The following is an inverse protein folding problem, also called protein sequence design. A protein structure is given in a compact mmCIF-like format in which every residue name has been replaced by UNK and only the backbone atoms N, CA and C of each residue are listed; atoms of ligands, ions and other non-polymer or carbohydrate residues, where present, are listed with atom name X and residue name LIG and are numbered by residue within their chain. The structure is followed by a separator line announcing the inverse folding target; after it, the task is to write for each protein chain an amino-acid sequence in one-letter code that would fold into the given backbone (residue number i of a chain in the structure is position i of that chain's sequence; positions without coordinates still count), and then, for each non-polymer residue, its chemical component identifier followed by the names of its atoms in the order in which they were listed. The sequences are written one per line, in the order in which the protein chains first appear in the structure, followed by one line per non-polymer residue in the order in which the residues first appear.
data_IF_490586918913
#
_entry.id   IF_490586918913
#
_cell.length_a   1.000
_cell.length_b   1.000
_cell.length_c   1.000
_cell.angle_alpha   90.00
_cell.angle_beta   90.00
_cell.angle_gamma   90.00
#
_symmetry.space_group_name_H-M   'P 1'
#
loop_
_entity.id
_entity.type
_entity.pdbx_description
1 polymer ?
#
# COMPACT_ATOMS: atom_id res chain seq x y z
N UNK A 1 -18.49 -8.13 -0.46
CA UNK A 1 -17.81 -7.60 -0.97
C UNK A 1 -18.71 -7.39 -2.69
N UNK A 2 -18.99 -6.31 -3.26
CA UNK A 2 -19.66 -5.96 -4.47
C UNK A 2 -18.98 -6.85 -5.08
N UNK A 3 -19.70 -6.83 -6.73
CA UNK A 3 -19.39 -7.56 -7.83
C UNK A 3 -18.72 -6.49 -8.46
N UNK A 4 -17.72 -6.32 -8.41
CA UNK A 4 -16.82 -5.37 -8.84
C UNK A 4 -16.46 -6.05 -10.04
N UNK A 5 -16.27 -5.34 -11.23
CA UNK A 5 -15.60 -6.38 -12.52
C UNK A 5 -13.66 -6.66 -12.05
N UNK A 6 -13.50 -7.23 -13.04
CA UNK A 6 -11.67 -6.96 -12.59
C UNK A 6 -10.79 -5.85 -13.12
N UNK A 7 -11.69 -5.00 -13.88
CA UNK A 7 -11.07 -3.99 -14.23
C UNK A 7 -11.13 -2.78 -13.61
N UNK A 8 -12.47 -3.00 -12.57
CA UNK A 8 -12.55 -1.75 -11.88
C UNK A 8 -12.21 -2.17 -10.67
N UNK A 9 -12.08 -3.29 -10.71
CA UNK A 9 -11.11 -3.60 -9.02
C UNK A 9 -9.43 -3.58 -9.19
N UNK A 10 -9.18 -3.62 -10.40
CA UNK A 10 -7.84 -2.83 -10.98
C UNK A 10 -7.40 -1.94 -10.83
N UNK A 11 -8.01 -0.82 -11.07
CA UNK A 11 -8.16 0.35 -11.08
C UNK A 11 -8.09 0.97 -9.97
N UNK A 12 -8.69 0.56 -8.61
CA UNK A 12 -9.16 0.95 -7.40
C UNK A 12 -7.62 0.35 -7.01
N UNK A 13 -7.61 -1.12 -7.32
CA UNK A 13 -6.21 -1.43 -6.48
C UNK A 13 -4.90 -0.59 -6.86
N UNK A 14 -5.14 -0.16 -8.04
CA UNK A 14 -3.82 1.09 -8.75
C UNK A 14 -4.08 1.72 -7.62
N UNK A 15 -5.13 3.06 -7.42
CA UNK A 15 -5.29 3.75 -6.86
C UNK A 15 -4.83 3.69 -5.70
N UNK A 16 -5.23 2.78 -4.56
CA UNK A 16 -4.78 2.18 -3.93
C UNK A 16 -3.23 2.14 -3.46
N UNK A 17 -2.57 1.88 -4.23
CA UNK A 17 -1.20 1.74 -4.37
C UNK A 17 -0.29 3.44 -4.57
N UNK A 18 -1.02 4.37 -5.10
CA UNK A 18 -1.01 5.55 -4.91
C UNK A 18 -1.28 6.33 -3.44
N UNK A 19 -2.06 6.19 -3.04
CA UNK A 19 -2.63 6.50 -1.94
C UNK A 19 -1.89 6.01 -1.18
N UNK A 20 -1.36 4.66 -0.83
CA UNK A 20 -0.22 4.12 0.38
C UNK A 20 1.13 4.71 0.05
N UNK A 21 1.48 5.20 -1.25
CA UNK A 21 2.86 5.78 -1.66
C UNK A 21 2.75 7.19 -0.98
N UNK A 22 1.77 7.76 -1.30
CA UNK A 22 1.44 9.42 -1.23
C UNK A 22 1.32 9.21 0.35
N UNK A 23 0.88 8.27 1.41
CA UNK A 23 0.51 8.43 2.70
C UNK A 23 2.46 8.29 3.39
N UNK A 24 3.10 7.15 2.47
CA UNK A 24 4.61 7.05 3.22
C UNK A 24 5.43 8.09 3.00
N UNK A 25 5.60 8.63 1.82
CA UNK A 25 5.92 10.12 1.49
C UNK A 25 5.39 11.43 2.51
N UNK A 26 4.05 11.33 3.09
CA UNK A 26 3.46 12.43 3.95
C UNK A 26 4.15 11.86 5.43
N UNK A 27 4.49 10.44 5.67
CA UNK A 27 5.16 10.18 6.96
C UNK A 27 6.15 10.54 7.06
N UNK A 28 6.91 10.46 5.78
CA UNK A 28 8.30 10.62 5.75
C UNK A 28 8.80 12.44 5.95
N UNK A 29 8.05 13.14 4.41
CA UNK A 29 8.14 14.31 4.91
C UNK A 29 7.99 15.13 5.72
N UNK A 30 6.82 14.67 6.25
CA UNK A 30 6.26 15.85 7.32
C UNK A 30 6.30 15.28 8.98
N UNK A 31 5.98 13.78 8.81
CA UNK A 31 5.79 13.46 10.44
C UNK A 31 7.22 13.09 11.21
N UNK A 32 8.31 12.79 10.44
CA UNK A 32 9.52 12.43 10.19
C UNK A 32 9.95 13.60 10.68
N UNK A 33 10.03 14.72 10.00
CA UNK A 33 10.40 16.20 10.16
C UNK A 33 10.15 16.49 11.52
N UNK A 34 8.93 16.35 11.98
CA UNK A 34 7.90 17.07 13.13
C UNK A 34 8.45 16.14 14.32
N UNK A 35 8.19 15.09 14.43
CA UNK A 35 9.52 14.10 15.60
C UNK A 35 10.95 14.26 15.57
N UNK A 36 11.54 14.46 14.91
CA UNK A 36 12.59 14.43 14.45
C UNK A 36 13.61 12.50 14.36
N UNK A 37 12.77 12.01 13.40
CA UNK A 37 12.98 10.54 13.82
C UNK A 37 13.58 10.35 12.17
N UNK A 38 13.82 11.63 11.38
CA UNK A 38 15.57 11.33 10.49
C UNK A 38 16.32 10.87 10.91
N UNK A 39 17.27 10.02 10.61
CA UNK A 39 18.58 9.23 10.66
C UNK A 39 18.59 8.84 11.81
N UNK A 40 17.64 8.47 12.54
CA UNK A 40 16.79 7.58 14.08
C UNK A 40 16.80 5.80 13.68
N UNK A 41 16.78 5.06 14.09
CA UNK A 41 16.54 3.60 14.08
C UNK A 41 14.85 3.36 13.72
N UNK A 42 14.52 4.61 14.45
CA UNK A 42 12.44 4.47 14.28
C UNK A 42 11.88 4.55 13.09
N UNK A 43 12.69 5.42 12.66
CA UNK A 43 12.51 5.34 11.08
C UNK A 43 12.49 4.27 9.90
N UNK A 44 13.82 3.45 10.46
CA UNK A 44 14.31 2.25 9.65
C UNK A 44 12.99 1.27 9.73
N UNK A 45 12.35 0.79 11.42
CA UNK A 45 11.58 0.22 11.73
C UNK A 45 9.71 0.66 11.34
N UNK A 46 9.99 1.59 11.04
CA UNK A 46 8.42 2.12 10.12
C UNK A 46 8.44 1.47 8.98
N UNK A 47 9.83 1.67 8.08
CA UNK A 47 9.87 1.51 6.78
C UNK A 47 9.57 -0.10 6.51
N UNK A 48 10.36 -1.10 7.64
CA UNK A 48 10.07 -2.06 7.57
C UNK A 48 8.85 -2.72 7.83
N UNK A 49 8.06 -2.38 8.68
CA UNK A 49 6.78 -2.61 8.66
C UNK A 49 6.04 -2.05 8.02
N UNK A 50 6.13 -0.87 7.05
CA UNK A 50 5.14 -0.17 6.26
C UNK A 50 5.55 -0.93 4.80
N UNK A 51 6.72 -1.15 4.26
CA UNK A 51 6.99 -2.52 3.28
C UNK A 51 5.99 -3.98 3.24
N UNK A 52 6.25 -3.96 4.62
CA UNK A 52 5.36 -5.47 4.81
C UNK A 52 3.78 -5.69 4.66
N UNK A 53 3.24 -4.47 5.47
CA UNK A 53 1.90 -4.29 5.19
C UNK A 53 2.41 -4.01 3.33
N UNK A 54 2.70 -3.01 2.65
CA UNK A 54 2.32 -2.92 1.04
C UNK A 54 2.76 -4.13 0.62
N UNK A 55 3.40 -5.18 1.13
CA UNK A 55 3.55 -6.79 0.49
C UNK A 55 2.19 -7.38 0.71
N UNK A 56 1.85 -7.21 1.58
CA UNK A 56 0.74 -8.40 1.87
C UNK A 56 -0.29 -7.31 1.28
N UNK A 57 -0.96 -6.22 1.15
CA UNK A 57 -1.91 -5.80 0.64
C UNK A 57 -1.34 -6.02 -1.13
N UNK A 58 -0.15 -6.16 -1.36
CA UNK A 58 0.19 -6.51 -3.11
C UNK A 58 -0.42 -8.22 -3.06
N UNK A 59 -0.08 -8.59 -2.37
CA UNK A 59 -0.23 -10.29 -3.07
C UNK A 59 -1.64 -10.58 -2.41
N UNK A 60 -2.36 -9.63 -1.88
CA UNK A 60 -3.69 -10.14 -1.72
C UNK A 60 -4.46 -9.37 -2.39
N UNK A 61 -3.88 -8.27 -3.36
CA UNK A 61 -4.29 -7.86 -4.55
C UNK A 61 -4.43 -8.44 -5.70
N UNK A 62 -2.95 -9.22 -6.14
CA UNK A 62 -2.79 -10.01 -6.88
C UNK A 62 -3.86 -11.40 -7.06
N UNK A 63 -3.46 -11.99 -5.81
CA UNK A 63 -4.99 -12.88 -5.29
C UNK A 63 -6.40 -13.13 -5.46
N UNK A 64 -7.01 -11.58 -5.48
CA UNK A 64 -8.36 -11.60 -5.55
C UNK A 64 -8.68 -11.41 -7.08
N UNK A 65 -7.19 -10.22 -7.81
CA UNK A 65 -7.49 -9.92 -9.32
C UNK A 65 -7.44 -11.09 -10.02
N UNK A 66 -6.74 -12.55 -9.53
CA UNK A 66 -6.07 -13.71 -10.38
C UNK A 66 -7.64 -14.32 -9.90
N UNK A 67 -8.49 -14.81 -9.27
CA UNK A 67 -9.50 -14.89 -8.87
C UNK A 67 -10.69 -14.51 -9.76
N UNK A 68 -10.32 -13.28 -9.71
CA UNK A 68 -11.78 -12.50 -10.30
C UNK A 68 -11.95 -12.95 -12.07
N UNK A 69 -10.14 -12.86 -12.57
CA UNK A 69 -10.01 -13.28 -14.19
C UNK A 69 -10.77 -14.87 -14.57
N UNK A 70 -10.05 -15.88 -13.14
CA UNK A 70 -10.10 -17.21 -13.72
C UNK A 70 -11.93 -17.48 -13.64
N UNK A 71 -13.19 -16.63 -12.53
CA UNK A 71 -14.45 -16.84 -12.51
C UNK A 71 -14.63 -16.45 -13.53
N UNK A 72 -14.32 -15.58 -14.25
CA UNK A 72 -14.88 -15.31 -16.06
C UNK A 72 -14.83 -16.17 -16.94
#
# INVERSE_FOLDING_TARGET
MQNLKPFDFFLIWIFGFFALFSFDLFIEGIVFEYLAWNGTTKNDWFFALWWGFVAIWFIYGIKTLHEKIKKK
#
